data_IF_748145377966
#
_entry.id   IF_748145377966
#
_cell.length_a   1.000
_cell.length_b   1.000
_cell.length_c   1.000
_cell.angle_alpha   90.00
_cell.angle_beta   90.00
_cell.angle_gamma   90.00
#
_symmetry.space_group_name_H-M   'P 1'
#
loop_
_entity.id
_entity.type
_entity.pdbx_description
1 polymer ?
#
# COMPACT_ATOMS: atom_id res chain seq x y z
N UNK A 1 -14.33 8.95 -37.52
CA UNK A 1 -14.76 9.53 -36.26
C UNK A 1 -13.33 10.38 -35.46
N UNK A 2 -12.99 11.50 -36.19
CA UNK A 2 -11.93 12.07 -36.20
C UNK A 2 -11.65 13.21 -35.07
N UNK A 3 -12.70 13.53 -33.91
CA UNK A 3 -12.95 13.97 -33.21
C UNK A 3 -11.80 14.35 -32.13
N UNK A 4 -10.86 15.14 -33.03
CA UNK A 4 -10.02 16.08 -31.81
C UNK A 4 -9.34 15.32 -31.15
N UNK A 5 -8.22 14.38 -31.09
CA UNK A 5 -7.15 13.95 -30.20
C UNK A 5 -6.12 15.47 -29.56
N UNK A 6 -6.07 16.62 -30.37
CA UNK A 6 -5.48 18.11 -29.84
C UNK A 6 -6.69 18.02 -28.85
N UNK A 7 -7.95 18.33 -28.24
CA UNK A 7 -9.01 18.85 -27.90
C UNK A 7 -8.51 17.39 -26.77
N UNK A 8 -8.48 16.47 -26.57
CA UNK A 8 -8.51 15.75 -25.68
C UNK A 8 -7.31 15.59 -25.13
N UNK A 9 -5.73 16.15 -25.88
CA UNK A 9 -4.36 16.51 -25.15
C UNK A 9 -4.71 17.83 -24.54
N UNK A 10 -5.43 18.87 -24.91
CA UNK A 10 -5.79 19.95 -24.06
C UNK A 10 -6.35 19.96 -22.70
N UNK A 11 -7.55 19.11 -23.00
CA UNK A 11 -8.41 18.36 -21.81
C UNK A 11 -7.35 17.75 -20.67
N UNK A 12 -6.61 16.86 -21.28
CA UNK A 12 -5.93 15.81 -20.45
C UNK A 12 -4.73 16.72 -20.11
N UNK A 13 -4.02 17.79 -20.34
CA UNK A 13 -3.24 18.84 -20.29
C UNK A 13 -4.07 19.89 -18.72
N UNK A 14 -5.07 20.41 -19.23
CA UNK A 14 -5.86 20.83 -18.06
C UNK A 14 -6.02 20.39 -16.78
N UNK A 15 -6.87 19.20 -17.37
CA UNK A 15 -6.98 18.55 -15.80
C UNK A 15 -5.94 17.91 -15.22
N UNK A 16 -4.99 17.74 -15.69
CA UNK A 16 -3.68 17.52 -15.13
C UNK A 16 -2.98 18.76 -14.12
N UNK A 17 -2.92 20.10 -14.71
CA UNK A 17 -2.27 20.92 -13.94
C UNK A 17 -3.39 21.49 -13.54
N UNK A 18 -4.90 21.41 -13.20
CA UNK A 18 -5.68 21.92 -12.29
C UNK A 18 -5.39 20.89 -10.91
N UNK A 19 -5.22 19.40 -11.49
CA UNK A 19 -5.26 18.20 -10.15
C UNK A 19 -3.81 18.62 -9.72
N UNK A 20 -2.91 19.16 -10.16
CA UNK A 20 -1.30 19.42 -9.57
C UNK A 20 -1.21 20.82 -8.93
N UNK A 21 -2.22 21.59 -9.33
CA UNK A 21 -2.04 22.77 -8.60
C UNK A 21 -3.26 22.84 -7.07
N UNK A 22 -4.22 21.84 -7.27
CA UNK A 22 -5.03 21.48 -5.78
C UNK A 22 -3.88 21.26 -4.75
N UNK A 23 -2.57 21.11 -4.96
CA UNK A 23 -1.86 20.41 -4.20
C UNK A 23 -0.44 20.77 -4.55
N UNK A 24 -0.25 22.11 -3.91
CA UNK A 24 1.06 22.83 -4.00
C UNK A 24 2.11 22.52 -2.82
N UNK A 25 1.36 21.35 -1.60
CA UNK A 25 1.98 21.01 -0.80
C UNK A 25 2.59 19.59 -1.10
N UNK A 26 4.07 19.47 -0.81
CA UNK A 26 4.52 18.11 -1.30
C UNK A 26 3.89 17.14 0.56
N UNK A 27 2.73 17.39 0.73
CA UNK A 27 2.48 16.76 1.72
C UNK A 27 2.00 15.32 1.50
N UNK A 28 1.34 15.04 0.28
CA UNK A 28 1.31 13.48 0.60
C UNK A 28 2.02 12.92 -0.97
N UNK A 29 3.02 12.38 -1.11
CA UNK A 29 3.84 12.07 -2.09
C UNK A 29 3.04 10.60 -2.66
N UNK A 30 1.84 10.42 -1.85
CA UNK A 30 1.22 8.61 -2.55
C UNK A 30 0.36 9.60 -3.53
N UNK A 31 -0.67 10.60 -3.09
CA UNK A 31 -1.70 10.74 -4.18
C UNK A 31 -0.98 11.40 -5.09
N UNK A 32 0.07 12.02 -5.16
CA UNK A 32 0.65 12.53 -6.24
C UNK A 32 1.12 11.00 -7.12
N UNK A 33 1.73 10.24 -6.57
CA UNK A 33 2.31 9.13 -7.07
C UNK A 33 0.65 8.17 -8.08
N UNK A 34 -0.56 8.43 -7.32
CA UNK A 34 -1.50 8.05 -7.95
C UNK A 34 -2.63 8.87 -8.94
N UNK A 35 -2.40 10.13 -8.75
CA UNK A 35 -2.60 10.86 -9.87
C UNK A 35 -1.99 10.36 -11.41
N UNK A 36 -0.06 11.22 -10.94
CA UNK A 36 0.66 10.56 -12.19
C UNK A 36 0.28 9.03 -12.63
N UNK A 37 0.26 7.83 -11.94
CA UNK A 37 -0.20 6.52 -12.62
C UNK A 37 -1.38 6.57 -13.40
N UNK A 38 -2.59 7.24 -12.40
CA UNK A 38 -3.93 7.30 -13.13
C UNK A 38 -3.40 8.05 -14.97
N UNK A 39 -2.62 9.42 -15.09
CA UNK A 39 -2.38 9.74 -15.68
C UNK A 39 -1.43 8.79 -16.83
N UNK A 40 -0.35 8.30 -16.31
CA UNK A 40 0.22 6.92 -17.32
C UNK A 40 -0.70 5.91 -18.22
N UNK A 41 -1.91 5.57 -16.99
CA UNK A 41 -2.74 4.69 -17.67
C UNK A 41 -3.68 5.08 -18.80
N UNK A 42 -4.13 6.61 -19.14
CA UNK A 42 -4.83 7.08 -19.64
C UNK A 42 -4.14 7.02 -20.66
N UNK A 43 -2.81 7.97 -20.66
CA UNK A 43 -2.19 8.20 -21.92
C UNK A 43 -1.79 6.42 -22.43
N UNK A 44 -1.26 5.58 -21.63
CA UNK A 44 -1.33 3.91 -22.62
C UNK A 44 -2.23 4.14 -23.22
N UNK A 45 -4.03 4.24 -23.26
CA UNK A 45 -4.90 4.10 -23.33
C UNK A 45 -5.28 4.91 -24.90
N UNK A 46 -4.43 6.10 -24.80
CA UNK A 46 -4.30 7.08 -26.07
C UNK A 46 -3.80 6.57 -26.96
N UNK A 47 -1.97 6.05 -26.59
CA UNK A 47 -1.35 4.90 -27.61
C UNK A 47 -1.50 4.21 -27.90
N UNK A 48 -2.63 2.84 -27.40
CA UNK A 48 -2.82 1.89 -27.64
C UNK A 48 -4.17 2.02 -28.88
N UNK A 49 -5.20 3.47 -28.51
CA UNK A 49 -5.51 3.79 -29.81
C UNK A 49 -5.42 4.39 -31.32
N UNK A 50 -4.17 4.71 -30.96
CA UNK A 50 -3.13 5.60 -31.85
C UNK A 50 -2.53 4.68 -32.95
N UNK A 51 -1.79 3.39 -32.03
CA UNK A 51 -1.81 2.20 -32.94
C UNK A 51 -2.33 1.45 -33.38
N UNK A 52 -3.56 1.62 -32.90
CA UNK A 52 -4.95 0.75 -33.14
C UNK A 52 -5.26 1.14 -34.58
N UNK A 53 -5.42 2.63 -34.71
CA UNK A 53 -5.25 3.35 -35.95
C UNK A 53 -4.87 3.10 -36.98
N UNK A 54 -3.54 3.19 -36.39
CA UNK A 54 -2.27 3.24 -37.76
C UNK A 54 -2.69 1.52 -38.54
N UNK A 55 -2.74 0.34 -37.44
CA UNK A 55 -3.13 -0.68 -37.76
C UNK A 55 -4.28 -1.19 -38.76
N UNK A 56 -5.03 -0.35 -38.21
CA UNK A 56 -5.94 -0.47 -39.39
C UNK A 56 -6.11 0.63 -40.91
N UNK A 57 -5.45 1.46 -40.76
CA UNK A 57 -4.95 2.17 -41.77
C UNK A 57 -3.79 2.69 -42.12
N UNK A 58 -2.53 2.03 -42.29
CA UNK A 58 -1.29 2.30 -42.42
C UNK A 58 -0.71 3.46 -42.80
N UNK A 59 -1.81 3.94 -43.82
CA UNK A 59 -1.16 5.26 -44.68
C UNK A 59 -1.61 6.58 -43.09
N UNK A 60 -2.24 6.42 -42.21
CA UNK A 60 -2.36 7.40 -41.02
C UNK A 60 -1.45 7.64 -39.77
N UNK A 61 -1.57 8.70 -39.98
CA UNK A 61 -0.50 9.81 -39.30
C UNK A 61 -1.05 9.87 -37.50
N UNK A 62 -1.71 9.31 -37.22
CA UNK A 62 -1.94 8.85 -35.88
C UNK A 62 -0.99 8.52 -34.89
N UNK A 63 0.38 7.80 -35.40
CA UNK A 63 1.39 7.75 -34.31
C UNK A 63 1.97 8.55 -34.39
N UNK A 64 2.32 9.77 -35.18
CA UNK A 64 2.92 10.99 -35.58
C UNK A 64 2.45 11.63 -34.54
N UNK A 65 1.23 12.20 -34.90
CA UNK A 65 0.50 13.10 -34.19
C UNK A 65 0.17 12.83 -32.55
N UNK A 66 0.04 11.87 -32.47
CA UNK A 66 0.50 11.24 -31.18
C UNK A 66 1.77 11.46 -30.46
N UNK A 67 2.98 11.30 -31.08
CA UNK A 67 4.38 11.83 -30.10
C UNK A 67 4.72 13.04 -30.41
N UNK A 68 3.89 13.89 -31.24
CA UNK A 68 3.78 15.22 -30.83
C UNK A 68 3.47 15.80 -29.98
N UNK A 69 2.11 15.25 -29.79
CA UNK A 69 1.29 16.06 -28.50
C UNK A 69 1.60 15.42 -27.32
N UNK A 70 2.00 14.37 -27.10
CA UNK A 70 1.91 13.60 -25.62
C UNK A 70 2.96 13.44 -25.66
N UNK A 71 4.47 13.19 -26.32
CA UNK A 71 5.70 12.92 -25.64
C UNK A 71 5.95 13.95 -24.50
N UNK A 72 5.81 15.17 -24.45
CA UNK A 72 6.37 15.77 -23.28
C UNK A 72 5.41 15.63 -22.34
N UNK A 73 4.52 15.30 -22.23
CA UNK A 73 3.53 14.98 -21.44
C UNK A 73 3.52 13.50 -20.65
N UNK A 74 3.99 12.42 -21.67
CA UNK A 74 4.70 11.32 -21.04
C UNK A 74 6.07 11.67 -20.47
N UNK A 75 6.72 12.05 -20.55
CA UNK A 75 8.28 12.47 -19.64
C UNK A 75 7.96 12.89 -18.76
N UNK A 76 7.40 14.14 -18.63
CA UNK A 76 6.95 14.22 -17.40
C UNK A 76 6.14 14.01 -16.21
N UNK A 77 5.09 12.90 -16.73
CA UNK A 77 4.25 12.11 -16.03
C UNK A 77 5.10 10.98 -15.22
N UNK A 78 6.13 10.31 -16.14
CA UNK A 78 7.26 9.63 -15.55
C UNK A 78 8.14 9.62 -15.00
N UNK A 79 8.82 10.91 -15.41
CA UNK A 79 9.79 12.33 -14.15
C UNK A 79 8.68 11.88 -12.68
N UNK A 80 8.11 12.36 -12.80
CA UNK A 80 6.99 12.55 -11.69
C UNK A 80 6.57 11.14 -10.54
N UNK A 81 6.65 10.15 -11.32
CA UNK A 81 5.94 8.99 -11.34
C UNK A 81 6.93 8.36 -10.16
N UNK A 82 8.09 8.39 -10.92
CA UNK A 82 9.64 7.96 -10.65
C UNK A 82 9.57 8.79 -8.97
N UNK A 83 10.16 10.09 -9.53
CA UNK A 83 10.13 10.91 -8.09
C UNK A 83 9.65 10.58 -6.98
N UNK A 84 8.45 10.37 -6.88
CA UNK A 84 7.09 9.94 -5.97
C UNK A 84 7.48 8.98 -5.25
N UNK A 85 7.20 7.75 -5.99
CA UNK A 85 7.67 6.62 -5.97
C UNK A 85 9.28 6.30 -4.89
N UNK A 86 9.95 7.01 -5.28
CA UNK A 86 11.05 6.60 -4.90
C UNK A 86 11.10 7.65 -3.19
N UNK A 87 10.09 8.32 -3.12
CA UNK A 87 9.66 9.12 -2.03
C UNK A 87 9.10 8.26 -1.18
N UNK A 88 8.32 7.66 -1.50
CA UNK A 88 7.14 6.65 -0.93
C UNK A 88 8.39 5.48 -0.48
N UNK A 89 8.88 5.10 -1.51
CA UNK A 89 9.84 4.19 -1.06
C UNK A 89 11.05 4.78 0.22
N UNK A 90 11.83 5.67 0.59
CA UNK A 90 12.15 6.18 1.47
C UNK A 90 11.20 6.36 2.75
N UNK A 91 10.04 6.71 2.25
CA UNK A 91 9.41 7.08 4.14
C UNK A 91 8.99 5.38 4.31
N UNK A 92 9.02 4.54 3.36
CA UNK A 92 8.55 3.35 3.91
C UNK A 92 9.98 2.25 5.00
N UNK A 93 10.95 2.87 4.05
CA UNK A 93 12.34 2.29 4.31
C UNK A 93 12.68 2.61 5.58
N UNK A 94 12.20 3.71 5.84
CA UNK A 94 12.75 4.87 7.04
C UNK A 94 11.71 3.94 8.66
N UNK A 95 10.11 3.99 7.63
CA UNK A 95 9.32 3.44 8.64
C UNK A 95 9.91 2.16 9.34
N UNK A 96 10.41 1.10 7.99
CA UNK A 96 10.72 -0.44 8.80
C UNK A 96 11.75 0.00 9.58
N UNK A 97 13.02 0.51 9.19
CA UNK A 97 14.10 0.59 10.26
C UNK A 97 13.46 1.35 11.77
N UNK A 98 12.76 2.49 11.97
CA UNK A 98 12.07 2.61 13.16
C UNK A 98 11.49 1.62 13.88
N UNK A 99 10.44 0.71 13.36
CA UNK A 99 10.31 -0.63 13.86
C UNK A 99 11.07 -1.51 13.85
N UNK A 100 11.69 -1.56 13.27
CA UNK A 100 13.36 -3.00 13.73
C UNK A 100 14.33 -1.97 15.33
N UNK A 101 14.48 -1.05 14.70
CA UNK A 101 15.33 -0.15 16.24
C UNK A 101 14.59 -0.08 17.52
N UNK A 102 12.75 -0.03 17.34
CA UNK A 102 12.23 -0.36 18.13
C UNK A 102 11.36 -1.64 19.23
N UNK A 103 12.23 -2.54 18.11
CA UNK A 103 12.34 -4.12 18.48
C UNK A 103 13.14 -4.47 19.55
N UNK A 104 14.66 -3.86 18.96
CA UNK A 104 15.81 -3.67 18.84
C UNK A 104 16.07 -2.99 20.75
N UNK A 105 15.06 -1.95 20.72
CA UNK A 105 15.46 -0.93 22.20
C UNK A 105 14.96 -0.63 23.08
N UNK A 106 14.16 -2.37 23.18
CA UNK A 106 13.99 -2.60 25.06
C UNK A 106 14.96 -2.99 26.06
N UNK A 107 15.36 -1.35 25.74
CA UNK A 107 16.63 -1.48 27.16
C UNK A 107 15.95 -1.58 28.51
N UNK A 108 16.65 -2.60 29.13
CA UNK A 108 16.11 -3.31 30.08
C UNK A 108 17.15 -2.55 31.33
N UNK A 109 17.70 -1.52 31.71
CA UNK A 109 18.60 -1.28 32.11
C UNK A 109 19.11 0.48 32.06
N UNK A 110 18.27 0.89 31.51
CA UNK A 110 18.18 1.97 31.67
C UNK A 110 18.02 3.11 33.19
N UNK A 111 19.36 3.16 34.12
CA UNK A 111 19.10 4.25 35.06
C UNK A 111 19.21 5.14 34.64
N UNK A 112 18.47 6.21 35.54
CA UNK A 112 17.76 7.47 35.21
C UNK A 112 19.15 8.13 35.65
N UNK A 113 20.15 8.14 34.94
CA UNK A 113 20.93 9.49 35.41
C UNK A 113 21.36 10.12 33.91
N UNK A 114 20.69 11.21 33.75
CA UNK A 114 20.99 13.18 33.38
C UNK A 114 21.87 13.26 31.93
N UNK A 115 21.30 14.64 31.25
CA UNK A 115 20.64 15.12 32.01
C UNK A 115 19.80 15.65 30.23
N UNK A 116 18.51 16.01 30.06
CA UNK A 116 17.66 17.05 29.28
C UNK A 116 17.14 17.78 30.29
N UNK A 117 18.21 18.94 29.51
CA UNK A 117 18.05 20.35 29.32
C UNK A 117 16.48 20.84 28.85
N UNK A 118 15.93 21.30 29.96
CA UNK A 118 14.90 22.89 29.62
C UNK A 118 14.20 22.38 28.17
N UNK A 119 12.49 22.60 28.39
CA UNK A 119 11.70 23.33 29.60
C UNK A 119 10.19 22.78 29.32
N UNK A 120 9.64 23.00 31.21
CA UNK A 120 8.06 22.54 30.86
C UNK A 120 7.86 20.98 30.98
N UNK A 121 8.15 20.57 32.35
CA UNK A 121 7.13 19.78 32.96
C UNK A 121 7.30 20.19 34.32
N UNK A 122 6.14 20.30 34.74
CA UNK A 122 5.49 20.44 36.51
C UNK A 122 5.90 19.56 37.12
N UNK A 123 7.17 19.75 38.27
CA UNK A 123 7.04 18.86 39.81
C UNK A 123 5.77 19.11 40.39
N UNK A 124 4.99 17.58 40.27
CA UNK A 124 4.58 17.33 41.73
C UNK A 124 5.13 15.99 42.29
N UNK A 125 6.01 16.26 43.34
CA UNK A 125 5.83 15.24 44.19
C UNK A 125 5.88 14.06 44.33
N UNK A 126 6.90 13.47 44.58
CA UNK A 126 7.02 11.91 44.97
C UNK A 126 7.99 11.99 46.62
N UNK A 127 6.88 12.11 47.41
CA UNK A 127 7.23 12.21 48.80
C UNK A 127 5.90 10.82 49.28
N UNK A 128 6.30 9.43 49.28
CA UNK A 128 5.67 8.60 50.39
C UNK A 128 6.14 8.50 51.20
N UNK A 129 6.23 8.84 52.18
CA UNK A 129 6.99 8.26 53.49
C UNK A 129 5.69 8.46 53.95
N UNK A 130 5.08 7.49 54.83
CA UNK A 130 4.13 6.38 55.76
C UNK A 130 3.50 7.31 56.56
N UNK A 131 2.26 8.14 56.67
CA UNK A 131 1.81 9.22 57.69
C UNK A 131 0.63 9.03 57.52
N UNK A 132 -0.08 7.71 57.88
CA UNK A 132 -1.55 8.02 58.26
C UNK A 132 -2.77 8.44 57.78
N UNK A 133 -2.28 8.06 55.95
CA UNK A 133 -3.19 9.04 55.32
C UNK A 133 -4.21 9.54 54.84
N UNK A 134 -4.92 8.38 55.97
CA UNK A 134 -6.72 8.57 55.83
C UNK A 134 -7.29 9.76 56.57
N UNK A 135 -6.43 10.27 57.57
CA UNK A 135 -6.73 11.51 58.24
C UNK A 135 -6.38 12.70 57.37
N UNK A 136 -5.33 12.46 56.51
CA UNK A 136 -4.55 13.83 55.94
C UNK A 136 -5.40 14.22 54.80
N UNK A 137 -5.73 12.85 54.07
CA UNK A 137 -6.20 13.13 52.95
C UNK A 137 -7.76 14.00 52.97
N UNK A 138 -8.89 13.34 54.22
CA UNK A 138 -9.76 13.57 54.57
C UNK A 138 -9.72 14.79 54.66
N UNK A 139 -8.66 15.60 55.58
CA UNK A 139 -8.88 16.83 55.74
C UNK A 139 -8.15 17.87 54.66
N UNK A 140 -7.92 17.60 53.82
CA UNK A 140 -7.49 18.15 52.56
C UNK A 140 -8.38 18.20 51.86
N UNK A 141 -9.31 17.06 51.68
CA UNK A 141 -10.49 16.92 50.74
C UNK A 141 -11.50 17.67 51.00
N UNK A 142 -11.75 17.56 51.96
CA UNK A 142 -12.92 18.43 53.01
C UNK A 142 -12.33 19.99 52.88
N UNK A 143 -11.14 20.14 52.98
CA UNK A 143 -11.19 21.73 52.78
C UNK A 143 -11.02 22.57 51.08
N UNK A 144 -10.46 21.19 50.41
CA UNK A 144 -10.25 21.82 48.43
C UNK A 144 -11.84 21.77 48.30
N UNK A 145 -12.93 21.30 49.02
CA UNK A 145 -14.48 21.26 48.52
C UNK A 145 -15.08 22.41 49.71
N UNK A 146 -14.59 22.69 50.69
CA UNK A 146 -15.47 23.26 52.03
C UNK A 146 -15.18 24.79 51.96
N UNK A 147 -15.01 25.43 50.78
CA UNK A 147 -15.50 26.87 50.04
C UNK A 147 -15.97 27.34 49.29
N UNK A 148 -17.18 27.20 49.70
CA UNK A 148 -18.75 27.89 49.37
C UNK A 148 -19.30 27.93 50.77
N UNK A 149 -19.05 28.68 51.54
CA UNK A 149 -19.95 29.43 52.70
C UNK A 149 -20.94 30.02 52.35
N UNK A 150 -22.21 29.92 52.14
CA UNK A 150 -23.28 30.59 53.14
C UNK A 150 -24.28 29.77 53.20
N UNK A 151 -25.00 29.55 54.60
CA UNK A 151 -26.16 29.53 55.13
C UNK A 151 -26.36 28.02 55.44
N UNK A 152 -26.75 28.30 57.00
CA UNK A 152 -27.52 26.97 57.64
C UNK A 152 -26.95 25.83 57.87
N UNK A 153 -26.71 25.92 59.55
CA UNK A 153 -27.25 24.13 59.97
C UNK A 153 -27.99 23.52 58.82
N UNK A 154 -28.05 22.07 59.42
CA UNK A 154 -28.96 20.84 59.01
C UNK A 154 -28.12 20.35 58.30
N UNK A 155 -26.90 19.78 57.80
CA UNK A 155 -26.78 18.68 56.58
C UNK A 155 -25.54 17.46 56.36
N UNK A 156 -25.04 17.34 57.53
CA UNK A 156 -24.13 16.44 57.98
C UNK A 156 -23.89 15.29 56.97
N UNK A 157 -25.07 14.72 57.13
CA UNK A 157 -25.70 13.52 56.60
C UNK A 157 -25.93 13.54 55.39
N UNK A 158 -26.32 14.56 54.38
CA UNK A 158 -26.26 14.49 53.18
C UNK A 158 -24.87 14.53 52.25
N UNK A 159 -23.50 15.06 53.24
CA UNK A 159 -22.13 15.21 53.06
C UNK A 159 -21.38 13.94 52.65
N UNK A 160 -21.74 13.03 53.67
CA UNK A 160 -21.13 11.55 53.54
C UNK A 160 -22.02 10.52 52.81
N UNK A 161 -23.47 10.68 52.53
CA UNK A 161 -23.84 10.02 51.82
C UNK A 161 -23.89 10.47 50.10
N UNK A 162 -23.23 11.47 49.99
CA UNK A 162 -22.94 12.21 48.87
C UNK A 162 -21.22 11.90 48.74
N UNK A 163 -20.24 11.31 49.66
CA UNK A 163 -19.01 11.33 49.47
C UNK A 163 -18.84 9.24 48.84
N UNK A 164 -19.85 8.94 49.91
CA UNK A 164 -19.79 7.26 49.52
C UNK A 164 -20.70 7.11 48.20
N UNK A 165 -21.72 7.57 47.47
CA UNK A 165 -21.77 7.89 46.23
C UNK A 165 -20.47 7.55 45.46
N UNK A 166 -19.41 8.84 45.73
CA UNK A 166 -18.61 9.17 44.47
C UNK A 166 -17.78 7.88 44.63
N UNK A 167 -16.98 7.57 45.88
CA UNK A 167 -16.21 6.13 46.33
C UNK A 167 -16.99 5.14 45.41
N UNK A 168 -18.02 4.70 45.60
CA UNK A 168 -18.70 3.63 44.75
C UNK A 168 -18.59 3.74 43.47
N UNK A 169 -18.92 4.77 42.68
CA UNK A 169 -18.69 5.24 40.95
C UNK A 169 -17.24 5.27 40.75
N UNK A 170 -16.36 5.45 41.79
CA UNK A 170 -14.91 5.44 41.19
C UNK A 170 -14.49 3.70 41.25
N UNK A 171 -15.10 3.35 42.03
CA UNK A 171 -14.52 1.63 42.28
C UNK A 171 -15.24 0.56 41.09
N UNK A 172 -16.40 1.17 40.91
CA UNK A 172 -16.99 0.53 39.45
C UNK A 172 -16.10 0.95 38.42
N UNK A 173 -15.59 2.34 38.17
CA UNK A 173 -14.85 2.19 37.24
C UNK A 173 -13.63 2.17 36.90
N UNK A 174 -12.76 2.07 38.11
CA UNK A 174 -11.85 1.05 38.24
C UNK A 174 -11.93 -0.50 38.06
N UNK A 175 -13.06 -0.88 38.23
CA UNK A 175 -14.01 -2.39 37.77
C UNK A 175 -13.59 -2.25 36.51
N UNK A 176 -14.39 -1.37 35.64
CA UNK A 176 -14.99 -1.32 34.43
C UNK A 176 -13.45 -1.14 33.76
N UNK A 177 -12.19 -0.30 33.81
CA UNK A 177 -11.53 0.03 33.47
C UNK A 177 -10.53 -1.24 33.27
N UNK A 178 -10.44 -1.87 34.53
CA UNK A 178 -9.67 -3.63 34.74
C UNK A 178 -10.36 -4.52 33.78
N UNK A 179 -11.67 -4.20 34.09
CA UNK A 179 -12.58 -5.49 32.58
C UNK A 179 -12.40 -4.78 31.03
N UNK A 180 -12.29 -4.00 30.93
CA UNK A 180 -11.49 -3.34 29.56
C UNK A 180 -10.08 -3.78 29.31
N UNK A 181 -9.35 -3.35 29.97
CA UNK A 181 -8.09 -3.58 29.88
C UNK A 181 -7.49 -5.62 29.87
N UNK A 182 -8.66 -6.09 30.40
CA UNK A 182 -8.72 -7.72 29.71
C UNK A 182 -9.08 -7.62 29.12
N UNK A 183 -10.05 -7.40 28.38
CA UNK A 183 -10.89 -7.65 27.04
C UNK A 183 -10.20 -6.89 25.74
N UNK A 184 -9.15 -5.88 26.34
CA UNK A 184 -7.88 -5.41 25.61
C UNK A 184 -7.07 -6.17 24.78
N UNK A 185 -6.28 -7.10 26.65
CA UNK A 185 -5.63 -8.19 26.65
C UNK A 185 -5.98 -9.32 25.59
N UNK A 186 -7.11 -10.03 26.09
CA UNK A 186 -7.69 -11.13 25.35
C UNK A 186 -7.75 -10.81 24.04
N UNK A 187 -8.51 -9.80 23.47
CA UNK A 187 -8.26 -9.17 21.75
C UNK A 187 -7.13 -9.48 21.66
N UNK A 188 -5.78 -8.56 22.33
CA UNK A 188 -4.36 -8.83 21.36
C UNK A 188 -4.09 -10.42 21.58
N UNK A 189 -4.23 -10.67 22.67
CA UNK A 189 -4.06 -12.33 22.29
C UNK A 189 -5.00 -13.10 21.16
N UNK A 190 -6.04 -12.89 20.27
CA UNK A 190 -7.05 -13.28 19.53
C UNK A 190 -6.71 -13.00 18.39
N UNK A 191 -6.17 -11.64 18.68
CA UNK A 191 -5.32 -11.20 17.24
C UNK A 191 -3.78 -11.72 16.68
N UNK A 192 -2.97 -11.95 18.01
CA UNK A 192 -1.90 -12.19 17.63
C UNK A 192 -2.34 -14.17 16.91
N UNK A 193 -2.77 -14.33 17.52
CA UNK A 193 -2.88 -16.16 17.02
C UNK A 193 -3.36 -15.42 15.59
N UNK A 194 -4.44 -14.98 15.37
CA UNK A 194 -4.85 -14.91 13.75
C UNK A 194 -4.16 -14.62 12.63
N UNK A 195 -2.86 -13.36 13.17
CA UNK A 195 -2.12 -13.10 12.49
C UNK A 195 -1.05 -14.31 12.33
N UNK A 196 -0.59 -15.03 13.23
CA UNK A 196 0.36 -16.49 13.17
C UNK A 196 -0.55 -17.23 12.13
N UNK A 197 -1.85 -17.84 12.44
CA UNK A 197 -2.65 -18.20 11.80
C UNK A 197 -2.52 -17.67 9.49
N UNK A 198 -2.80 -16.17 9.89
CA UNK A 198 -2.38 -16.10 8.36
C UNK A 198 -1.03 -15.95 7.76
N UNK A 199 -0.13 -15.65 8.42
CA UNK A 199 1.46 -15.93 8.01
C UNK A 199 1.62 -17.11 7.62
N UNK A 200 1.21 -17.97 8.15
CA UNK A 200 1.19 -19.52 7.96
C UNK A 200 0.80 -19.79 6.29
N UNK A 201 -0.74 -19.36 6.52
CA UNK A 201 -1.41 -19.13 5.06
C UNK A 201 -0.86 -18.58 4.28
N UNK A 202 -0.39 -16.93 4.22
CA UNK A 202 0.76 -17.29 3.45
C UNK A 202 1.69 -17.78 2.99
N UNK A 203 2.65 -18.10 3.54
CA UNK A 203 3.79 -18.95 3.45
C UNK A 203 3.42 -20.49 2.41
N UNK A 204 2.08 -20.55 2.91
CA UNK A 204 1.59 -21.81 2.13
C UNK A 204 1.41 -21.10 0.73
N UNK A 205 0.75 -20.19 0.67
CA UNK A 205 0.46 -19.47 -0.19
C UNK A 205 1.72 -18.95 -1.40
N UNK A 206 2.68 -18.43 -0.59
CA UNK A 206 3.87 -18.42 -1.08
C UNK A 206 4.81 -19.82 -1.64
N UNK A 207 4.64 -20.71 -0.89
CA UNK A 207 5.01 -21.81 -1.49
C UNK A 207 4.34 -22.64 -2.61
N UNK A 208 3.08 -22.47 -2.57
CA UNK A 208 2.24 -22.57 -3.89
C UNK A 208 2.49 -22.29 -5.04
N UNK A 209 2.74 -20.74 -5.05
CA UNK A 209 2.79 -19.59 -5.67
C UNK A 209 4.56 -20.14 -6.99
N UNK A 210 5.72 -20.17 -5.90
CA UNK A 210 6.72 -20.63 -6.00
C UNK A 210 6.82 -21.69 -6.69
N UNK A 211 6.09 -23.11 -6.28
CA UNK A 211 5.98 -24.64 -7.03
C UNK A 211 5.53 -24.23 -8.47
N UNK A 212 4.24 -23.46 -8.62
CA UNK A 212 3.81 -22.69 -10.00
C UNK A 212 4.67 -21.90 -10.88
N UNK A 213 5.28 -20.94 -10.20
CA UNK A 213 6.51 -20.73 -10.99
C UNK A 213 7.25 -21.18 -12.05
N UNK A 214 7.91 -22.32 -11.15
CA UNK A 214 8.81 -23.55 -11.64
C UNK A 214 8.00 -24.60 -12.33
N UNK A 215 6.94 -24.90 -12.21
CA UNK A 215 5.95 -25.46 -13.34
C UNK A 215 5.75 -24.78 -14.63
N UNK A 216 5.47 -23.28 -14.48
CA UNK A 216 5.29 -22.79 -15.67
C UNK A 216 6.20 -22.30 -16.46
N UNK A 217 7.86 -22.22 -15.66
CA UNK A 217 9.05 -21.66 -16.42
C UNK A 217 9.53 -23.57 -16.66
N UNK A 218 9.26 -23.94 -16.19
CA UNK A 218 9.45 -25.83 -16.89
C UNK A 218 8.68 -26.04 -17.94
N UNK A 219 7.30 -25.66 -18.18
CA UNK A 219 6.49 -25.67 -19.74
C UNK A 219 6.92 -24.57 -20.55
N UNK A 220 7.39 -23.78 -20.39
CA UNK A 220 7.78 -22.71 -20.93
C UNK A 220 8.95 -23.18 -22.07
N UNK A 221 10.13 -23.40 -20.85
CA UNK A 221 11.30 -24.51 -21.47
C UNK A 221 11.05 -25.52 -22.50
N UNK A 222 9.99 -26.39 -21.67
CA UNK A 222 9.30 -28.08 -22.74
C UNK A 222 8.59 -27.17 -24.19
N UNK A 223 8.51 -25.92 -23.95
CA UNK A 223 7.43 -25.44 -25.36
C UNK A 223 8.03 -24.88 -26.23
N UNK A 224 8.91 -24.06 -25.65
CA UNK A 224 10.80 -23.78 -26.56
C UNK A 224 11.25 -24.79 -27.25
N UNK A 225 11.75 -26.01 -26.64
CA UNK A 225 12.49 -26.81 -27.15
C UNK A 225 11.15 -27.48 -28.42
N UNK A 226 10.10 -27.87 -28.00
CA UNK A 226 9.20 -28.60 -29.03
C UNK A 226 8.92 -27.37 -30.06
N UNK A 227 9.12 -26.06 -30.18
CA UNK A 227 9.15 -25.19 -31.28
C UNK A 227 10.14 -25.86 -31.98
N UNK A 228 11.57 -25.50 -31.44
CA UNK A 228 12.49 -25.46 -32.30
C UNK A 228 12.96 -27.11 -32.82
N UNK A 229 12.79 -28.02 -32.41
CA UNK A 229 12.87 -29.50 -32.51
C UNK A 229 11.75 -29.80 -33.48
N UNK A 230 10.77 -30.22 -32.84
CA UNK A 230 9.58 -30.48 -34.44
C UNK A 230 9.07 -29.81 -34.96
N UNK A 231 9.03 -28.49 -35.16
CA UNK A 231 8.46 -27.14 -36.06
C UNK A 231 9.57 -27.51 -37.63
N UNK A 232 11.02 -27.44 -36.74
CA UNK A 232 11.83 -27.33 -37.77
C UNK A 232 12.32 -28.85 -38.48
N UNK A 233 12.12 -30.01 -37.84
CA UNK A 233 12.30 -31.30 -38.43
C UNK A 233 10.56 -31.48 -39.06
N UNK A 234 9.85 -31.15 -39.07
CA UNK A 234 8.08 -31.55 -39.76
C UNK A 234 8.03 -30.19 -41.04
N UNK A 235 8.95 -29.60 -40.87
CA UNK A 235 9.18 -28.00 -41.89
C UNK A 235 10.11 -28.54 -42.69
N UNK A 236 11.50 -29.18 -42.80
CA UNK A 236 12.14 -29.98 -43.62
C UNK A 236 11.67 -30.96 -44.32
N UNK A 237 10.67 -31.90 -43.78
CA UNK A 237 10.41 -33.56 -44.30
C UNK A 237 8.79 -32.54 -45.26
N UNK A 238 8.09 -32.04 -44.66
CA UNK A 238 7.14 -31.29 -45.93
C UNK A 238 8.20 -30.38 -47.27
N UNK A 239 9.01 -29.71 -47.02
CA UNK A 239 9.72 -29.39 -48.32
C UNK A 239 10.47 -30.63 -49.31
N UNK A 240 10.98 -31.51 -48.34
CA UNK A 240 11.23 -32.97 -49.31
C UNK A 240 10.19 -33.49 -50.07
N UNK A 241 9.09 -33.30 -49.30
CA UNK A 241 7.96 -33.93 -49.66
C UNK A 241 7.52 -33.34 -51.15
N UNK A 242 7.60 -31.88 -51.11
CA UNK A 242 6.92 -31.28 -51.84
C UNK A 242 7.91 -30.92 -53.01
N UNK A 243 9.03 -31.03 -53.08
CA UNK A 243 10.07 -31.41 -54.29
C UNK A 243 9.74 -32.98 -55.37
N UNK A 244 9.58 -34.01 -54.26
CA UNK A 244 9.55 -35.33 -54.82
C UNK A 244 8.04 -35.43 -55.48
N UNK A 245 7.06 -34.43 -55.04
CA UNK A 245 5.75 -34.48 -55.81
C UNK A 245 5.66 -33.67 -57.06
N UNK A 246 6.52 -32.23 -56.58
CA UNK A 246 6.69 -31.60 -58.30
C UNK A 246 7.73 -32.52 -59.30
N UNK A 247 7.92 -33.36 -58.58
CA UNK A 247 8.96 -34.26 -59.86
C UNK A 247 7.82 -35.03 -60.59
N UNK A 248 7.17 -36.16 -59.63
CA UNK A 248 5.95 -36.60 -59.95
C UNK A 248 4.99 -36.02 -60.97
N UNK A 249 4.43 -34.86 -60.47
CA UNK A 249 3.94 -33.93 -61.31
C UNK A 249 4.72 -33.52 -62.57
N UNK A 250 6.42 -32.99 -63.11
CA UNK A 250 6.90 -32.79 -63.83
C UNK A 250 7.25 -34.34 -64.71
N UNK A 251 7.23 -35.12 -64.49
CA UNK A 251 7.26 -36.65 -65.03
C UNK A 251 5.97 -36.90 -65.73
N UNK A 252 5.14 -36.67 -64.83
CA UNK A 252 3.80 -36.87 -65.08
C UNK A 252 2.93 -36.20 -66.39
N UNK A 253 3.85 -34.58 -66.90
CA UNK A 253 3.36 -33.59 -67.92
C UNK A 253 4.15 -34.18 -69.12
N UNK A 254 5.65 -34.50 -68.84
CA UNK A 254 6.27 -35.55 -70.01
C UNK A 254 5.79 -36.22 -70.34
N UNK A 255 5.12 -37.23 -69.37
CA UNK A 255 4.46 -38.45 -69.86
C UNK A 255 3.64 -38.58 -70.91
N UNK A 256 2.60 -37.44 -70.50
CA UNK A 256 1.35 -37.20 -70.86
C UNK A 256 1.17 -36.45 -72.09
N UNK A 257 2.18 -35.72 -72.14
CA UNK A 257 2.44 -34.06 -74.01
C UNK A 257 3.83 -35.16 -73.79
N UNK A 258 3.71 -36.50 -74.67
CA UNK A 258 5.74 -36.58 -75.45
C UNK A 258 5.88 -35.58 -76.72
N UNK A 259 4.66 -34.88 -77.02
CA UNK A 259 4.63 -34.38 -79.02
C UNK A 259 4.36 -32.89 -78.31
N UNK A 260 4.70 -32.18 -77.95
CA UNK A 260 5.03 -31.00 -78.04
C UNK A 260 6.55 -30.43 -78.16
#
# INVERSE_FOLDING_TARGET
MTTDLDTLSDQLRKNYYRDLSLFQDDEDPFYHYLISTKLATNLNTVRKLAIKDNLDDPSSDAIDRYQKNFSRLEESVSSISFSKASKLQQKYDAYQESQKKRRYSVDFDATPDVPIGDEDDVDIISNVEAINDNDSLKELRQRLMGKRRDSADTEGESFDKQMQIQDDLQKELVEDMSQLVSGLRQGAEAFQNAIEHDSTVLKAAEIGLHVTSKSLSSLGSRLKKYHNEKIGFLMKLGLLSFIIIGLLVTYLVIKVFPDL
#
